data_IF_955533849598
#
_entry.id   IF_955533849598
#
_cell.length_a   1.000
_cell.length_b   1.000
_cell.length_c   1.000
_cell.angle_alpha   90.00
_cell.angle_beta   90.00
_cell.angle_gamma   90.00
#
_symmetry.space_group_name_H-M   'P 1'
#
loop_
_entity.id
_entity.type
_entity.pdbx_description
1 polymer ?
#
# COMPACT_ATOMS: atom_id res chain seq x y z
N UNK A 1 0.27 -15.56 7.95
CA UNK A 1 0.76 -14.14 6.73
C UNK A 1 1.63 -14.76 6.08
N UNK A 2 2.63 -14.67 6.09
CA UNK A 2 4.34 -14.42 5.70
C UNK A 2 4.09 -15.78 4.65
N UNK A 3 4.22 -16.74 5.09
CA UNK A 3 3.95 -18.11 4.24
C UNK A 3 3.49 -18.08 2.74
N UNK A 4 2.66 -16.70 2.79
CA UNK A 4 2.07 -16.92 1.30
C UNK A 4 2.99 -16.12 0.58
N UNK A 5 4.25 -15.74 1.10
CA UNK A 5 5.07 -14.80 -0.11
C UNK A 5 6.57 -15.58 0.15
N UNK A 6 6.19 -16.59 0.16
CA UNK A 6 7.71 -17.16 0.36
C UNK A 6 8.64 -16.84 -1.15
N UNK A 7 8.28 -17.15 -1.98
CA UNK A 7 9.12 -16.22 -3.26
C UNK A 7 9.22 -14.71 -3.46
N UNK A 8 8.86 -13.80 -2.43
CA UNK A 8 9.38 -12.58 -1.73
C UNK A 8 10.60 -12.47 -1.54
N UNK A 9 11.00 -10.77 -2.13
CA UNK A 9 12.13 -10.42 -1.18
C UNK A 9 11.57 -9.26 -0.27
N UNK A 10 11.60 -9.92 1.68
CA UNK A 10 10.60 -9.36 2.71
C UNK A 10 11.49 -8.00 2.84
N UNK A 11 11.10 -6.76 3.26
CA UNK A 11 11.54 -5.62 3.92
C UNK A 11 10.84 -5.13 4.72
N UNK A 12 11.10 -4.87 6.33
CA UNK A 12 10.12 -4.67 6.89
C UNK A 12 10.48 -3.07 7.10
N UNK A 13 9.55 -1.69 7.71
CA UNK A 13 10.13 -0.28 8.43
C UNK A 13 8.76 -0.41 8.73
N UNK A 14 8.47 0.57 10.00
CA UNK A 14 7.92 1.45 10.56
C UNK A 14 7.91 2.85 9.74
N UNK A 15 6.31 3.20 9.55
CA UNK A 15 6.00 4.45 9.33
C UNK A 15 6.03 5.22 10.32
N UNK A 16 5.55 4.97 11.73
CA UNK A 16 5.62 5.98 12.99
C UNK A 16 6.96 6.62 13.23
N UNK A 17 8.36 5.57 12.87
CA UNK A 17 9.60 5.86 12.99
C UNK A 17 10.13 6.67 12.17
N UNK A 18 9.88 5.81 10.59
CA UNK A 18 10.51 6.31 9.70
C UNK A 18 9.47 7.29 8.68
N UNK A 19 9.69 8.55 8.45
CA UNK A 19 9.45 9.23 7.63
C UNK A 19 8.94 8.84 6.40
N UNK A 20 7.27 9.03 6.07
CA UNK A 20 6.93 7.95 4.31
C UNK A 20 8.21 8.83 2.86
N UNK A 21 8.66 9.61 3.21
CA UNK A 21 9.41 10.26 2.15
C UNK A 21 10.57 9.63 2.10
N UNK A 22 11.50 9.19 2.89
CA UNK A 22 12.57 8.44 3.44
C UNK A 22 12.38 6.81 2.82
N UNK A 23 11.11 6.53 2.65
CA UNK A 23 10.90 4.93 2.54
C UNK A 23 10.24 5.07 1.10
N UNK A 24 9.40 6.13 0.60
CA UNK A 24 9.31 6.52 -0.70
C UNK A 24 11.30 6.82 -1.44
N UNK A 25 11.66 6.90 -0.97
CA UNK A 25 13.13 7.56 -1.85
C UNK A 25 13.88 6.18 -1.79
N UNK A 26 14.26 5.56 -0.58
CA UNK A 26 14.58 4.23 -0.87
C UNK A 26 13.70 3.14 -1.59
N UNK A 27 12.35 2.97 -1.98
CA UNK A 27 11.94 2.40 -2.81
C UNK A 27 11.74 2.38 -4.05
N UNK A 28 11.66 3.91 -4.53
CA UNK A 28 12.26 4.22 -5.79
C UNK A 28 13.65 3.77 -6.35
N UNK A 29 14.73 4.11 -5.08
CA UNK A 29 15.88 3.45 -5.49
C UNK A 29 16.01 2.06 -6.20
N UNK A 30 15.80 1.58 -5.01
CA UNK A 30 15.15 -0.31 -5.35
C UNK A 30 14.36 -0.59 -6.77
N UNK A 31 13.56 0.62 -7.10
CA UNK A 31 13.12 -0.30 -8.30
C UNK A 31 13.20 0.68 -9.46
N UNK A 32 14.40 1.45 -9.53
CA UNK A 32 15.03 1.93 -10.29
C UNK A 32 16.43 1.32 -10.89
N UNK A 33 17.25 0.39 -10.22
CA UNK A 33 17.71 -0.84 -10.16
C UNK A 33 18.19 -1.88 -10.74
N UNK A 34 16.31 -2.47 -10.47
CA UNK A 34 16.22 -3.96 -10.56
C UNK A 34 15.19 -4.25 -10.54
N UNK A 35 14.90 -5.13 -11.61
CA UNK A 35 13.75 -5.63 -12.68
C UNK A 35 12.90 -6.53 -11.83
N UNK A 36 11.37 -5.91 -11.43
CA UNK A 36 10.71 -6.86 -10.75
C UNK A 36 9.44 -6.70 -11.40
N UNK A 37 8.42 -8.54 -11.21
CA UNK A 37 7.30 -8.74 -11.69
C UNK A 37 6.72 -8.09 -11.23
N UNK A 38 6.28 -8.19 -9.69
CA UNK A 38 5.54 -7.50 -8.88
C UNK A 38 6.36 -6.93 -7.10
N UNK A 39 5.21 -5.88 -6.78
CA UNK A 39 5.66 -4.87 -5.65
C UNK A 39 4.80 -5.23 -4.95
N UNK A 40 4.61 -5.15 -3.54
CA UNK A 40 3.31 -5.24 -2.27
C UNK A 40 3.58 -4.77 -1.41
N UNK A 41 2.51 -3.95 -0.70
CA UNK A 41 3.34 -3.46 0.75
C UNK A 41 1.72 -4.57 1.74
N UNK A 42 2.71 -4.61 2.90
CA UNK A 42 1.56 -5.66 3.44
C UNK A 42 1.47 -5.05 5.04
N UNK A 43 0.16 -4.64 5.45
CA UNK A 43 0.10 -3.77 6.88
C UNK A 43 -0.82 -4.05 7.69
N UNK A 44 -0.89 -4.23 9.18
CA UNK A 44 -1.89 -4.17 9.87
C UNK A 44 -3.15 -2.85 9.49
N UNK A 45 -4.64 -3.35 9.22
CA UNK A 45 -5.72 -2.91 8.90
C UNK A 45 -5.77 -1.76 10.08
N UNK A 46 -6.40 -0.95 9.69
CA UNK A 46 -7.12 0.55 10.62
C UNK A 46 -5.81 1.07 10.95
N UNK A 47 -4.69 1.23 11.03
CA UNK A 47 -3.70 1.94 11.75
C UNK A 47 -3.34 3.10 10.58
N UNK A 48 -2.83 3.88 11.06
CA UNK A 48 -2.43 5.28 10.63
C UNK A 48 -1.35 5.64 10.16
N UNK A 49 -0.16 4.72 10.21
CA UNK A 49 1.25 5.13 10.11
C UNK A 49 1.27 4.11 9.26
N UNK A 50 0.88 2.96 9.74
CA UNK A 50 0.74 1.63 8.19
C UNK A 50 0.25 2.15 6.51
N UNK A 51 -1.39 2.73 7.17
CA UNK A 51 -1.90 3.05 5.43
C UNK A 51 -0.78 4.16 5.00
N UNK A 52 0.08 4.75 5.29
CA UNK A 52 1.20 5.67 4.50
C UNK A 52 2.04 4.87 3.33
N UNK A 53 2.28 3.38 4.28
CA UNK A 53 3.18 2.93 3.03
C UNK A 53 2.11 2.34 1.72
N UNK A 54 1.18 1.71 1.43
CA UNK A 54 0.21 1.94 0.24
C UNK A 54 0.27 3.33 -0.62
N UNK A 55 0.09 4.57 0.58
CA UNK A 55 0.22 5.74 -0.41
C UNK A 55 1.05 5.63 -1.50
N UNK A 56 2.69 5.57 -0.03
CA UNK A 56 4.12 5.88 -0.89
C UNK A 56 4.37 4.94 -2.32
N UNK A 57 4.05 3.40 -2.55
CA UNK A 57 3.86 2.86 -3.17
C UNK A 57 2.92 3.21 -4.41
N UNK A 58 2.22 3.60 -4.42
CA UNK A 58 1.22 4.75 -5.51
C UNK A 58 1.85 5.88 -6.11
N UNK A 59 2.69 6.55 -5.27
CA UNK A 59 3.29 7.61 -5.14
C UNK A 59 4.70 8.03 -5.81
N UNK A 60 5.27 6.73 -5.16
CA UNK A 60 6.30 6.23 -6.07
C UNK A 60 6.18 5.95 -7.86
N UNK A 61 5.20 4.69 -7.70
CA UNK A 61 5.13 4.86 -9.36
C UNK A 61 4.48 5.85 -10.29
N UNK A 62 3.59 6.54 -9.66
CA UNK A 62 2.88 7.92 -10.29
C UNK A 62 4.35 8.83 -10.55
N UNK A 63 5.01 9.16 -9.56
CA UNK A 63 6.62 9.99 -9.99
C UNK A 63 7.47 9.48 -11.17
N UNK A 64 7.41 8.08 -10.73
CA UNK A 64 8.86 7.32 -11.63
C UNK A 64 7.89 7.05 -13.01
N UNK A 65 6.93 7.18 -13.02
CA UNK A 65 6.25 6.67 -14.45
C UNK A 65 6.53 5.17 -14.90
N UNK A 66 6.49 4.31 -13.36
CA UNK A 66 6.54 3.19 -14.13
C UNK A 66 5.51 2.12 -14.51
N UNK A 67 5.94 1.50 -15.58
CA UNK A 67 5.26 0.82 -16.22
C UNK A 67 5.63 -0.90 -16.13
N UNK A 68 4.90 -2.02 -16.56
CA UNK A 68 5.14 -3.14 -16.15
C UNK A 68 5.60 -4.16 -14.91
N UNK A 69 5.50 -3.34 -14.07
CA UNK A 69 5.34 -3.85 -12.61
C UNK A 69 4.20 -3.90 -12.20
N UNK A 70 3.84 -5.11 -11.31
CA UNK A 70 2.42 -5.14 -11.00
C UNK A 70 2.36 -4.61 -9.27
N UNK A 71 1.29 -3.79 -9.24
CA UNK A 71 1.42 -3.16 -7.42
C UNK A 71 0.49 -4.11 -7.15
N UNK A 72 0.66 -4.46 -5.63
CA UNK A 72 -0.36 -5.28 -4.81
C UNK A 72 -0.38 -4.89 -3.42
N UNK A 73 -1.83 -4.59 -3.02
CA UNK A 73 -1.91 -3.97 -1.75
C UNK A 73 -2.69 -5.16 -0.83
N UNK A 74 -1.87 -5.25 0.17
CA UNK A 74 -2.48 -5.71 1.15
C UNK A 74 -2.45 -5.82 2.64
N UNK A 75 -3.60 -6.01 3.61
CA UNK A 75 -3.63 -5.29 5.02
C UNK A 75 -4.44 -7.03 5.79
N UNK A 76 -3.60 -6.90 7.13
CA UNK A 76 -4.11 -8.05 7.57
C UNK A 76 -5.25 -7.15 9.08
N UNK A 77 -6.51 -8.05 8.58
CA UNK A 77 -7.42 -7.67 9.48
C UNK A 77 -7.72 -8.72 9.95
N UNK A 78 -8.16 -8.90 11.40
CA UNK A 78 -8.42 -10.29 12.21
C UNK A 78 -7.87 -11.36 12.04
N UNK A 79 -6.20 -10.90 11.84
CA UNK A 79 -5.49 -12.40 11.42
C UNK A 79 -5.57 -12.57 10.11
N UNK A 80 -7.04 -12.26 9.01
CA UNK A 80 -6.60 -12.93 7.81
C UNK A 80 -5.94 -11.57 6.64
N UNK A 81 -5.54 -12.23 5.88
CA UNK A 81 -4.65 -11.48 4.84
C UNK A 81 -6.04 -11.52 3.58
N UNK A 82 -5.96 -9.79 3.23
CA UNK A 82 -7.01 -9.30 2.45
C UNK A 82 -6.17 -8.95 1.46
N UNK A 83 -6.49 -8.58 0.38
CA UNK A 83 -5.84 -8.03 -0.86
C UNK A 83 -6.76 -6.73 -1.08
N UNK A 84 -6.22 -5.48 -1.22
CA UNK A 84 -7.33 -4.42 -1.22
C UNK A 84 -6.62 -3.94 -2.65
N UNK A 85 -7.35 -3.53 -3.72
CA UNK A 85 -7.44 -2.86 -5.21
C UNK A 85 -6.81 -1.15 -4.92
N UNK A 86 -6.14 -1.23 -5.86
CA UNK A 86 -5.15 0.33 -5.92
C UNK A 86 -6.38 1.54 -5.93
N UNK A 87 -7.56 1.46 -6.47
CA UNK A 87 -9.20 2.50 -6.44
C UNK A 87 -9.00 2.44 -4.94
N UNK A 88 -9.28 1.69 -4.01
CA UNK A 88 -9.60 1.75 -2.50
C UNK A 88 -8.16 2.35 -1.61
N UNK A 89 -7.04 1.95 -1.96
CA UNK A 89 -5.80 2.83 -1.57
C UNK A 89 -6.41 4.13 -1.72
N UNK A 90 -6.47 4.75 -3.21
CA UNK A 90 -6.52 5.72 -3.57
C UNK A 90 -7.85 6.62 -2.72
N UNK A 91 -9.03 5.76 -2.72
CA UNK A 91 -10.51 6.46 -2.05
C UNK A 91 -9.87 6.74 -0.78
N UNK A 92 -9.11 6.22 0.33
CA UNK A 92 -9.14 6.06 1.65
C UNK A 92 -8.27 7.62 1.39
N UNK A 93 -7.06 8.08 0.59
CA UNK A 93 -6.43 9.23 0.76
C UNK A 93 -8.04 10.76 0.64
N UNK A 94 -9.07 9.92 0.08
CA UNK A 94 -9.85 10.92 -0.26
C UNK A 94 -11.36 10.76 0.76
N UNK A 95 -11.31 11.24 1.92
CA UNK A 95 -12.02 11.36 3.02
C UNK A 95 -13.61 11.74 2.12
N UNK A 96 -13.98 12.95 1.25
CA UNK A 96 -15.22 13.53 0.46
C UNK A 96 -15.41 12.52 -0.26
N UNK A 97 -14.74 11.45 -0.57
CA UNK A 97 -15.13 10.78 -1.42
C UNK A 97 -16.02 9.24 -0.85
N UNK A 98 -14.76 8.95 0.32
CA UNK A 98 -15.77 7.34 1.31
C UNK A 98 -16.76 8.21 1.64
N UNK A 99 -17.01 9.42 1.98
CA UNK A 99 -18.01 9.97 2.62
C UNK A 99 -19.34 9.44 1.86
N UNK A 100 -19.26 10.02 0.20
CA UNK A 100 -20.22 9.40 -0.34
C UNK A 100 -20.41 8.17 -0.47
N UNK A 101 -19.22 7.61 -0.64
CA UNK A 101 -19.35 5.87 -0.82
C UNK A 101 -20.41 5.34 0.51
N UNK A 102 -19.77 5.62 1.54
CA UNK A 102 -20.68 5.24 2.64
C UNK A 102 -22.02 5.44 2.69
N UNK A 103 -22.94 6.56 2.45
CA UNK A 103 -24.03 7.06 2.04
C UNK A 103 -24.58 6.77 0.78
N UNK A 104 -24.00 6.00 0.21
CA UNK A 104 -24.94 5.28 -1.20
C UNK A 104 -25.25 3.76 -0.94
N UNK A 105 -24.34 3.43 0.43
CA UNK A 105 -24.17 1.46 0.57
C UNK A 105 -24.67 1.64 1.77
N UNK A 106 -25.46 2.35 2.48
CA UNK A 106 -26.23 2.52 4.01
C UNK A 106 -24.99 1.62 5.11
N UNK A 107 -23.98 2.41 4.97
CA UNK A 107 -22.48 1.83 5.93
C UNK A 107 -22.27 2.79 7.08
N UNK A 108 -23.42 3.68 6.91
CA UNK A 108 -23.47 4.76 8.26
C UNK A 108 -24.16 4.08 8.66
N UNK A 109 -23.96 3.55 9.91
CA UNK A 109 -25.21 3.92 10.86
C UNK A 109 -25.80 5.03 11.39
#
# INVERSE_FOLDING_TARGET
ALEQFKGWVKLSVCLEEEHMNHVGLKLAAILARNSFKEVGTLTTDGSPHCVQLHYMLEEVFKVMGITGVERRHFVISEGSLIEVGKEVVKASRYLGKVQKLMKRNDLLE
#
